data_IF_856176928802
#
_entry.id   IF_856176928802
#
_cell.length_a   1.000
_cell.length_b   1.000
_cell.length_c   1.000
_cell.angle_alpha   90.00
_cell.angle_beta   90.00
_cell.angle_gamma   90.00
#
_symmetry.space_group_name_H-M   'P 1'
#
loop_
_entity.id
_entity.type
_entity.pdbx_description
1 polymer ?
#
# COMPACT_ATOMS: atom_id res chain seq x y z
N UNK A 1 7.13 11.16 15.24
CA UNK A 1 5.95 11.07 15.14
C UNK A 1 6.04 9.90 13.99
N UNK A 2 5.70 8.66 14.02
CA UNK A 2 5.73 7.61 13.16
C UNK A 2 4.48 7.26 12.65
N UNK A 3 4.08 8.43 12.00
CA UNK A 3 2.42 8.44 11.21
C UNK A 3 2.77 7.37 9.80
N UNK A 4 3.12 6.22 10.18
CA UNK A 4 3.16 5.14 8.61
C UNK A 4 2.14 4.66 8.70
N UNK A 5 2.14 4.25 7.28
CA UNK A 5 0.82 3.37 6.33
C UNK A 5 0.21 2.52 7.62
N UNK A 6 0.20 2.13 8.67
CA UNK A 6 -0.38 1.15 9.61
C UNK A 6 -1.77 2.34 10.07
N UNK A 7 -1.71 3.31 10.14
CA UNK A 7 -2.53 4.67 10.51
C UNK A 7 -4.00 4.40 9.60
N UNK A 8 -3.52 4.24 8.02
CA UNK A 8 -4.48 4.82 7.09
C UNK A 8 -5.35 3.44 6.85
N UNK A 9 -6.67 3.77 7.34
CA UNK A 9 -7.88 2.32 7.16
C UNK A 9 -7.65 2.22 5.88
N UNK A 10 -7.08 0.82 5.49
CA UNK A 10 -6.82 -0.16 4.05
C UNK A 10 -5.29 0.08 3.67
N UNK A 11 -4.49 0.58 4.43
CA UNK A 11 -3.78 0.85 4.08
C UNK A 11 -2.84 -0.48 3.99
N UNK A 12 -3.09 -1.50 5.11
CA UNK A 12 -2.68 -2.38 4.83
C UNK A 12 -3.22 -3.55 3.95
N UNK A 13 -4.25 -3.21 3.45
CA UNK A 13 -5.09 -4.34 2.29
C UNK A 13 -5.25 -3.61 0.55
N UNK A 14 -4.45 -2.46 0.57
CA UNK A 14 -3.54 -1.74 -0.08
C UNK A 14 -2.41 -2.42 -0.37
N UNK A 15 -1.53 -2.62 0.71
CA UNK A 15 0.07 -3.48 0.62
C UNK A 15 -0.42 -5.12 0.09
N UNK A 16 -1.60 -5.84 0.84
CA UNK A 16 -2.08 -7.35 0.44
C UNK A 16 -2.26 -7.25 -1.53
N UNK A 17 -2.81 -6.23 -1.37
CA UNK A 17 -3.36 -6.36 -3.43
C UNK A 17 -1.88 -5.92 -3.93
N UNK A 18 -0.70 -5.40 -3.49
CA UNK A 18 0.64 -5.60 -3.93
C UNK A 18 1.34 -6.45 -3.72
N UNK A 19 0.79 -7.63 -3.13
CA UNK A 19 1.21 -8.98 -3.37
C UNK A 19 2.19 -9.00 -1.60
N UNK A 20 2.00 -8.35 -0.80
CA UNK A 20 2.75 -8.35 1.00
C UNK A 20 1.46 -9.11 1.44
N UNK A 21 2.40 -10.04 2.19
CA UNK A 21 1.66 -11.22 3.11
C UNK A 21 1.75 -10.52 4.86
N UNK A 22 0.92 -11.04 5.20
CA UNK A 22 1.14 -10.73 7.05
C UNK A 22 1.33 -12.16 7.58
N UNK A 23 2.60 -11.96 8.14
CA UNK A 23 3.84 -12.59 9.14
C UNK A 23 3.38 -11.90 10.21
N UNK A 24 4.06 -13.09 11.08
CA UNK A 24 3.86 -12.96 12.74
C UNK A 24 2.35 -12.49 13.36
N UNK A 25 2.03 -13.23 13.37
CA UNK A 25 0.52 -12.95 13.41
C UNK A 25 -0.29 -11.43 12.72
N UNK A 26 0.53 -10.65 12.07
CA UNK A 26 -0.02 -9.20 10.83
C UNK A 26 0.74 -8.36 12.22
N UNK A 27 1.67 -8.58 12.33
CA UNK A 27 2.94 -7.58 13.35
C UNK A 27 3.81 -7.39 12.00
N UNK A 28 4.34 -7.94 11.10
CA UNK A 28 5.13 -7.44 9.91
C UNK A 28 4.05 -7.73 8.71
N UNK A 29 4.83 -7.08 7.01
CA UNK A 29 4.56 -7.04 6.35
C UNK A 29 5.40 -8.09 5.19
N UNK A 30 5.85 -8.94 4.55
CA UNK A 30 6.55 -9.24 3.72
C UNK A 30 5.87 -9.53 2.63
N UNK A 31 7.17 -8.98 1.55
CA UNK A 31 6.75 -9.25 -0.11
C UNK A 31 7.59 -10.68 -0.53
N UNK A 32 7.29 -11.42 -0.87
CA UNK A 32 8.21 -12.68 -1.28
C UNK A 32 8.72 -12.31 -2.52
N UNK A 33 10.11 -12.35 -2.66
CA UNK A 33 10.22 -11.77 -4.22
C UNK A 33 10.07 -12.48 -5.40
N UNK A 34 8.98 -13.97 -5.39
CA UNK A 34 8.84 -14.38 -6.00
C UNK A 34 7.02 -13.72 -6.74
N UNK A 35 6.75 -12.72 -5.65
CA UNK A 35 5.20 -12.10 -5.70
C UNK A 35 5.22 -10.71 -5.99
N UNK A 36 6.59 -10.06 -6.31
CA UNK A 36 7.31 -8.94 -6.49
C UNK A 36 6.58 -8.69 -8.03
N UNK A 37 5.85 -8.01 -8.53
CA UNK A 37 5.07 -7.64 -9.92
C UNK A 37 5.30 -6.00 -9.85
N UNK A 38 6.47 -5.89 -10.79
CA UNK A 38 6.57 -4.38 -11.09
C UNK A 38 5.86 -3.49 -11.65
N UNK A 39 4.98 -4.20 -12.44
CA UNK A 39 4.03 -3.39 -12.87
C UNK A 39 2.82 -3.12 -11.95
N UNK A 40 2.56 -4.21 -11.16
CA UNK A 40 1.54 -3.90 -9.98
C UNK A 40 2.26 -2.43 -9.33
N UNK A 41 3.35 -2.99 -8.59
CA UNK A 41 3.60 -1.48 -7.88
C UNK A 41 3.73 -0.35 -8.62
N UNK A 42 4.51 -0.19 -9.80
CA UNK A 42 4.42 0.98 -10.64
C UNK A 42 3.15 1.36 -10.66
N UNK A 43 2.17 1.01 -10.94
CA UNK A 43 0.72 1.38 -10.97
C UNK A 43 0.04 1.61 -9.57
N UNK A 44 0.43 0.74 -8.50
CA UNK A 44 0.00 1.50 -7.20
C UNK A 44 0.49 2.52 -7.11
N UNK A 45 2.31 2.80 -7.00
CA UNK A 45 3.06 3.67 -6.87
C UNK A 45 2.21 5.26 -7.55
N UNK A 46 1.73 5.13 -8.83
CA UNK A 46 1.08 6.12 -8.92
C UNK A 46 -0.22 6.99 -9.14
N UNK A 47 -0.91 5.86 -8.17
CA UNK A 47 -2.50 6.10 -7.62
C UNK A 47 -1.80 7.02 -6.47
N UNK A 48 -0.93 6.23 -5.44
CA UNK A 48 -0.98 6.51 -4.06
C UNK A 48 -0.32 8.43 -4.45
N UNK A 49 0.37 8.79 -5.86
CA UNK A 49 0.93 10.20 -6.16
C UNK A 49 -0.03 10.90 -6.64
N UNK A 50 -1.13 10.24 -7.18
CA UNK A 50 -1.94 10.83 -8.10
C UNK A 50 -3.15 11.15 -6.39
N UNK A 51 -3.00 10.38 -5.48
CA UNK A 51 -4.39 10.69 -4.72
C UNK A 51 -3.70 11.75 -3.84
N UNK A 52 -1.99 11.86 -3.28
CA UNK A 52 -1.56 12.93 -2.74
C UNK A 52 -1.59 14.24 -3.48
N UNK A 53 -1.36 13.81 -4.93
CA UNK A 53 -1.45 15.32 -5.87
C UNK A 53 -2.83 15.76 -6.09
N UNK A 54 -4.10 15.08 -6.27
CA UNK A 54 -4.84 15.52 -6.72
C UNK A 54 -6.03 16.38 -5.88
N UNK A 55 -6.67 17.56 -5.83
CA UNK A 55 -7.00 17.87 -5.17
C UNK A 55 -8.58 17.74 -4.69
N UNK A 56 -8.82 16.81 -5.06
CA UNK A 56 -10.00 16.33 -5.53
C UNK A 56 -10.39 14.74 -4.57
N UNK A 57 -9.23 14.31 -4.35
CA UNK A 57 -9.00 13.10 -4.08
C UNK A 57 -9.66 12.79 -2.23
N UNK A 58 -10.82 12.08 -2.27
CA UNK A 58 -11.60 12.11 -0.93
C UNK A 58 -12.54 12.83 -0.98
N UNK A 59 -12.60 13.84 -1.78
CA UNK A 59 -14.21 14.68 -2.24
C UNK A 59 -15.45 14.02 -2.50
N UNK A 60 -16.08 13.57 -1.46
CA UNK A 60 -17.29 12.75 -1.68
C UNK A 60 -18.21 13.11 -0.96
#
# INVERSE_FOLDING_TARGET
>A
MVDRIGKLEGGIAFLELCGFEKIEDGEFLFLPRDKVDMAVLHSAGNELNNAIKNPFFGVL
#
